data_IF_341005296873
#
_entry.id   IF_341005296873
#
_cell.length_a   1.000
_cell.length_b   1.000
_cell.length_c   1.000
_cell.angle_alpha   90.00
_cell.angle_beta   90.00
_cell.angle_gamma   90.00
#
_symmetry.space_group_name_H-M   'P 1'
#
loop_
_entity.id
_entity.type
_entity.pdbx_description
1 polymer ?
#
# COMPACT_ATOMS: atom_id res chain seq x y z
N UNK A 1 29.55 -24.33 -11.84
CA UNK A 1 28.48 -25.20 -12.67
C UNK A 1 26.66 -25.07 -12.72
N UNK A 2 26.01 -23.92 -12.87
CA UNK A 2 24.94 -24.06 -12.95
C UNK A 2 24.15 -24.96 -14.14
N UNK A 3 23.31 -25.46 -12.89
CA UNK A 3 22.43 -26.40 -13.39
C UNK A 3 21.33 -25.68 -14.38
N UNK A 4 21.06 -26.63 -15.64
CA UNK A 4 20.25 -26.86 -15.97
C UNK A 4 18.75 -26.98 -15.28
N UNK A 5 18.17 -26.12 -14.47
CA UNK A 5 16.97 -26.30 -13.66
C UNK A 5 15.77 -25.98 -14.74
N UNK A 6 15.91 -26.58 -15.60
CA UNK A 6 14.27 -26.87 -16.07
C UNK A 6 13.28 -26.18 -14.41
N UNK A 7 12.68 -24.64 -14.79
CA UNK A 7 12.08 -24.07 -13.64
C UNK A 7 10.38 -24.93 -14.11
N UNK A 8 10.17 -25.62 -13.79
CA UNK A 8 8.70 -26.42 -13.66
C UNK A 8 8.23 -25.47 -12.50
N UNK A 9 8.51 -24.58 -12.24
CA UNK A 9 7.65 -23.72 -11.48
C UNK A 9 7.68 -22.70 -12.00
N UNK A 10 6.05 -22.26 -11.75
CA UNK A 10 5.45 -20.72 -11.78
C UNK A 10 5.45 -20.09 -11.17
N UNK A 11 6.14 -19.97 -10.40
CA UNK A 11 7.12 -19.16 -9.23
C UNK A 11 8.69 -19.30 -8.76
N UNK A 12 9.27 -18.09 -8.61
CA UNK A 12 11.02 -18.36 -9.07
C UNK A 12 11.19 -16.94 -7.67
N UNK A 13 12.09 -17.02 -6.63
CA UNK A 13 12.16 -16.37 -5.44
C UNK A 13 13.64 -15.84 -5.51
N UNK A 14 14.45 -15.13 -6.08
CA UNK A 14 15.57 -14.70 -5.75
C UNK A 14 16.16 -13.74 -4.58
N UNK A 15 15.30 -13.88 -3.54
CA UNK A 15 15.19 -12.60 -3.28
C UNK A 15 16.93 -12.41 -2.38
N UNK A 16 17.67 -10.71 -1.80
CA UNK A 16 18.62 -10.79 -1.42
C UNK A 16 19.58 -12.04 -1.45
N UNK A 17 19.60 -12.63 -2.77
CA UNK A 17 20.51 -13.63 -3.20
C UNK A 17 21.58 -13.34 -3.96
N UNK A 18 22.35 -11.99 -3.85
CA UNK A 18 23.38 -11.37 -4.72
C UNK A 18 23.14 -11.32 -6.45
N UNK A 19 22.03 -11.25 -6.54
CA UNK A 19 21.99 -11.32 -8.32
C UNK A 19 22.47 -9.99 -8.54
N UNK A 20 23.65 -10.11 -9.70
CA UNK A 20 23.76 -8.99 -10.46
C UNK A 20 23.50 -8.92 -11.98
N UNK A 21 23.41 -7.50 -12.14
CA UNK A 21 23.95 -7.68 -13.85
C UNK A 21 23.91 -8.62 -14.49
N UNK A 22 25.37 -9.06 -14.45
CA UNK A 22 25.70 -10.68 -14.97
C UNK A 22 25.19 -11.86 -14.56
N UNK A 23 24.38 -11.72 -13.60
CA UNK A 23 23.77 -12.67 -14.07
C UNK A 23 22.47 -12.72 -14.47
N UNK A 24 22.02 -11.75 -14.93
CA UNK A 24 20.68 -11.33 -15.08
C UNK A 24 20.21 -11.77 -17.06
N UNK A 25 21.75 -12.25 -17.70
CA UNK A 25 21.71 -12.69 -19.18
C UNK A 25 21.10 -14.30 -18.59
N UNK A 26 21.71 -15.05 -17.73
CA UNK A 26 21.08 -16.51 -17.26
C UNK A 26 20.03 -16.51 -16.43
N UNK A 27 19.80 -15.53 -15.92
CA UNK A 27 18.24 -15.55 -15.42
C UNK A 27 17.07 -15.21 -16.83
N UNK A 28 17.36 -14.39 -17.82
CA UNK A 28 17.08 -13.94 -19.17
C UNK A 28 16.63 -14.81 -19.12
N UNK A 29 18.12 -16.21 -20.05
CA UNK A 29 17.99 -17.12 -20.93
C UNK A 29 17.13 -18.12 -19.64
N UNK A 30 17.24 -18.34 -18.77
CA UNK A 30 15.95 -19.87 -17.96
C UNK A 30 14.74 -19.03 -18.02
N UNK A 31 14.41 -17.74 -17.74
CA UNK A 31 13.25 -17.29 -17.80
C UNK A 31 12.23 -17.62 -18.71
N UNK A 32 12.98 -17.17 -19.73
CA UNK A 32 12.19 -17.00 -21.37
C UNK A 32 12.84 -18.45 -22.48
N UNK A 33 13.32 -19.15 -21.50
CA UNK A 33 12.96 -20.78 -22.39
C UNK A 33 11.59 -21.04 -23.13
N UNK A 34 11.97 -21.34 -24.01
CA UNK A 34 10.34 -21.84 -24.76
C UNK A 34 9.47 -22.52 -24.14
N UNK A 35 10.24 -23.51 -22.80
CA UNK A 35 9.35 -24.35 -21.48
C UNK A 35 9.02 -23.76 -20.53
N UNK A 36 9.67 -22.16 -20.61
CA UNK A 36 8.92 -22.06 -18.87
C UNK A 36 7.76 -21.74 -18.72
N UNK A 37 7.19 -22.24 -17.47
CA UNK A 37 5.96 -21.78 -17.30
C UNK A 37 6.01 -20.35 -16.09
N UNK A 38 7.13 -19.95 -15.91
CA UNK A 38 7.37 -18.73 -15.01
C UNK A 38 6.28 -17.65 -15.21
N UNK A 39 5.28 -17.89 -13.84
CA UNK A 39 4.86 -16.22 -14.19
C UNK A 39 4.56 -15.38 -13.12
N UNK A 40 5.61 -15.39 -12.13
CA UNK A 40 6.04 -14.66 -11.09
C UNK A 40 7.54 -14.77 -10.81
N UNK A 41 7.89 -13.46 -10.71
CA UNK A 41 9.69 -13.51 -10.49
C UNK A 41 9.50 -12.43 -8.97
N UNK A 42 10.48 -12.76 -8.20
CA UNK A 42 10.85 -12.09 -6.95
C UNK A 42 12.33 -12.04 -6.83
N UNK A 43 12.93 -10.88 -7.18
CA UNK A 43 14.59 -9.88 -7.53
C UNK A 43 14.53 -9.48 -6.36
N UNK A 44 13.87 -9.03 -5.01
CA UNK A 44 13.80 -7.67 -4.48
C UNK A 44 15.38 -7.82 -3.54
N UNK A 45 15.64 -7.04 -3.51
CA UNK A 45 17.27 -6.20 -2.63
C UNK A 45 18.29 -7.46 -3.78
N UNK A 46 18.36 -7.15 -5.10
CA UNK A 46 19.49 -7.53 -5.38
C UNK A 46 20.32 -6.39 -6.36
N UNK A 47 21.18 -6.66 -6.65
CA UNK A 47 22.23 -5.37 -7.59
C UNK A 47 21.61 -5.60 -9.29
N UNK A 48 20.23 -5.35 -9.60
CA UNK A 48 20.24 -5.65 -11.07
C UNK A 48 21.15 -4.83 -11.94
N UNK A 49 20.58 -3.05 -11.43
CA UNK A 49 21.10 -2.11 -11.80
C UNK A 49 20.37 -2.01 -13.50
N UNK A 50 20.21 -1.17 -13.83
CA UNK A 50 19.77 -0.78 -15.52
C UNK A 50 20.06 -1.80 -16.33
N UNK A 51 20.93 -2.34 -16.34
CA UNK A 51 21.48 -3.06 -17.61
C UNK A 51 21.13 -4.43 -16.89
N UNK A 52 20.96 -4.88 -16.10
CA UNK A 52 20.50 -5.98 -15.49
C UNK A 52 18.71 -6.05 -15.86
N UNK A 53 17.91 -4.97 -15.39
CA UNK A 53 16.88 -4.74 -16.12
C UNK A 53 16.54 -4.76 -17.67
N UNK A 54 17.19 -4.20 -18.21
CA UNK A 54 17.39 -3.97 -19.38
C UNK A 54 17.78 -5.48 -20.64
N UNK A 55 18.20 -6.55 -19.58
CA UNK A 55 18.54 -7.93 -20.38
C UNK A 55 17.44 -8.81 -19.83
N UNK A 56 16.27 -8.31 -19.06
CA UNK A 56 15.46 -9.09 -17.93
C UNK A 56 14.09 -8.61 -19.28
N UNK A 57 13.83 -7.01 -19.42
CA UNK A 57 12.89 -6.39 -20.37
C UNK A 57 13.15 -6.89 -21.84
N UNK A 58 14.05 -7.24 -22.20
CA UNK A 58 14.65 -8.18 -23.87
C UNK A 58 13.59 -9.50 -23.61
N UNK A 59 13.58 -10.12 -22.53
CA UNK A 59 12.96 -11.67 -22.93
C UNK A 59 11.65 -11.57 -21.76
N UNK A 60 11.25 -10.66 -21.24
CA UNK A 60 10.02 -9.81 -20.65
C UNK A 60 9.10 -10.03 -22.28
N UNK A 61 9.71 -9.22 -23.65
CA UNK A 61 9.28 -8.72 -24.28
C UNK A 61 9.06 -9.97 -25.56
N UNK A 62 9.75 -11.36 -25.15
CA UNK A 62 9.63 -12.65 -26.07
C UNK A 62 8.04 -13.20 -26.32
N UNK A 63 7.56 -13.34 -26.99
CA UNK A 63 6.16 -13.81 -27.25
C UNK A 63 6.05 -15.66 -26.60
N UNK A 64 6.94 -16.13 -26.17
CA UNK A 64 6.70 -17.13 -25.13
C UNK A 64 6.81 -16.70 -23.48
N UNK A 65 7.51 -15.62 -23.43
CA UNK A 65 7.25 -15.23 -21.73
C UNK A 65 6.04 -15.29 -21.47
N UNK A 66 5.92 -15.89 -20.07
CA UNK A 66 4.54 -16.15 -19.01
C UNK A 66 4.27 -15.14 -18.30
N UNK A 67 5.32 -14.23 -18.02
CA UNK A 67 5.35 -13.65 -16.57
C UNK A 67 3.98 -12.71 -16.50
N UNK A 68 3.61 -12.75 -15.55
CA UNK A 68 2.72 -11.75 -15.15
C UNK A 68 3.15 -11.07 -13.95
N UNK A 69 3.69 -10.97 -12.58
CA UNK A 69 4.43 -10.77 -11.53
C UNK A 69 5.65 -10.40 -11.74
N UNK A 70 6.12 -9.03 -11.58
CA UNK A 70 7.74 -8.71 -11.44
C UNK A 70 8.40 -7.91 -10.58
N UNK A 71 8.74 -8.22 -9.75
CA UNK A 71 8.91 -7.75 -8.06
C UNK A 71 10.89 -7.38 -7.95
N UNK A 72 11.21 -6.41 -8.07
CA UNK A 72 12.70 -5.49 -8.13
C UNK A 72 12.83 -4.52 -7.40
N UNK A 73 11.87 -4.51 -5.88
CA UNK A 73 12.53 -3.72 -4.71
C UNK A 73 13.58 -3.46 -4.53
N UNK A 74 14.45 -2.11 -4.36
CA UNK A 74 15.43 -2.09 -4.08
C UNK A 74 16.55 -2.70 -4.96
N UNK A 75 16.41 -2.74 -5.95
CA UNK A 75 17.36 -3.37 -7.29
C UNK A 75 18.14 -2.45 -7.82
N UNK A 76 18.68 -1.70 -7.88
CA UNK A 76 19.66 -0.25 -8.01
C UNK A 76 18.84 0.43 -9.24
N UNK A 77 17.20 0.04 -9.84
CA UNK A 77 17.09 0.77 -11.17
C UNK A 77 16.88 2.42 -11.00
N UNK A 78 17.34 2.73 -12.32
CA UNK A 78 17.06 4.47 -12.38
C UNK A 78 16.17 5.03 -13.50
N UNK A 79 15.63 6.21 -13.47
CA UNK A 79 15.09 6.97 -14.95
C UNK A 79 15.60 5.56 -15.87
N UNK A 80 16.62 5.01 -16.40
CA UNK A 80 17.03 4.26 -17.61
C UNK A 80 16.62 2.80 -17.21
N UNK A 81 16.64 1.89 -16.31
CA UNK A 81 15.58 0.90 -15.95
C UNK A 81 14.15 0.75 -16.06
N UNK A 82 13.81 2.50 -16.14
CA UNK A 82 11.82 2.62 -16.54
C UNK A 82 12.05 2.61 -18.02
N UNK A 83 12.83 3.20 -18.97
CA UNK A 83 12.55 3.44 -20.15
C UNK A 83 12.69 1.81 -20.43
N UNK A 84 13.65 1.40 -20.54
CA UNK A 84 13.43 -0.55 -20.86
C UNK A 84 11.19 -1.40 -20.53
N UNK A 85 11.70 -0.65 -19.14
CA UNK A 85 10.03 -0.85 -18.58
C UNK A 85 9.35 -0.36 -19.48
N UNK A 86 9.00 0.77 -20.03
CA UNK A 86 8.19 1.59 -20.44
C UNK A 86 8.11 0.07 -22.01
N UNK A 87 9.11 0.37 -22.70
CA UNK A 87 9.00 -0.61 -23.43
C UNK A 87 8.57 -1.55 -23.91
N UNK A 88 8.75 -2.41 -22.61
CA UNK A 88 8.14 -4.00 -22.02
C UNK A 88 6.38 -3.77 -21.95
N UNK A 89 6.19 -2.93 -20.94
CA UNK A 89 4.67 -2.33 -21.11
C UNK A 89 3.67 -1.84 -22.13
N UNK A 90 4.69 -1.32 -23.04
CA UNK A 90 4.13 -1.21 -24.26
C UNK A 90 4.18 -2.72 -25.34
N UNK A 91 4.72 -3.43 -25.42
CA UNK A 91 4.61 -4.60 -26.45
C UNK A 91 3.40 -5.91 -26.34
N UNK A 92 2.90 -6.19 -27.17
CA UNK A 92 1.87 -6.68 -27.38
C UNK A 92 2.16 -8.41 -26.74
N UNK A 93 3.73 -8.67 -26.71
CA UNK A 93 3.85 -9.54 -26.08
C UNK A 93 4.11 -9.84 -24.53
N UNK A 94 3.80 -8.85 -23.70
CA UNK A 94 4.11 -8.70 -22.17
C UNK A 94 2.88 -9.15 -21.97
N UNK A 95 2.79 -9.89 -20.42
CA UNK A 95 2.02 -10.69 -19.90
C UNK A 95 2.08 -9.83 -18.73
N UNK A 96 2.72 -8.94 -18.39
CA UNK A 96 2.84 -8.46 -17.06
C UNK A 96 1.59 -7.60 -16.35
N UNK A 97 1.49 -8.01 -15.58
CA UNK A 97 0.22 -7.25 -14.43
C UNK A 97 0.41 -6.98 -13.53
N UNK A 98 1.61 -7.05 -12.18
CA UNK A 98 1.72 -6.57 -11.75
C UNK A 98 3.58 -6.21 -11.30
N UNK A 99 3.78 -4.87 -11.17
CA UNK A 99 5.23 -4.24 -11.28
C UNK A 99 5.76 -3.60 -10.11
N UNK A 100 6.53 -4.12 -9.27
CA UNK A 100 6.58 -4.19 -8.02
C UNK A 100 8.24 -2.79 -8.17
N UNK A 101 8.59 -2.11 -8.13
CA UNK A 101 9.92 -0.89 -8.38
C UNK A 101 10.08 -0.79 -6.79
N UNK A 102 9.33 -0.24 -5.67
CA UNK A 102 9.73 -0.04 -4.54
C UNK A 102 11.26 0.42 -3.98
N UNK A 103 11.64 1.74 -3.37
CA UNK A 103 12.48 1.84 -2.71
C UNK A 103 14.22 1.73 -4.09
N UNK A 104 13.37 2.05 -5.44
CA UNK A 104 14.79 2.19 -6.32
C UNK A 104 14.69 3.51 -6.95
N UNK A 105 15.62 4.19 -7.55
CA UNK A 105 16.32 5.90 -7.70
C UNK A 105 15.42 6.39 -8.74
N UNK A 106 13.89 6.23 -9.17
CA UNK A 106 13.19 6.35 -10.43
C UNK A 106 13.38 7.93 -10.67
N UNK A 107 13.22 8.67 -9.83
CA UNK A 107 12.76 10.23 -10.13
C UNK A 107 11.57 10.52 -10.95
N UNK A 108 10.85 11.79 -11.19
CA UNK A 108 10.07 11.66 -11.81
C UNK A 108 10.35 11.60 -13.24
N UNK A 109 11.45 11.47 -13.95
CA UNK A 109 11.27 11.02 -15.14
C UNK A 109 10.99 9.62 -15.13
N UNK A 110 11.64 8.50 -14.16
CA UNK A 110 11.32 6.90 -14.56
C UNK A 110 10.27 6.85 -14.04
N UNK A 111 8.87 7.18 -13.53
CA UNK A 111 7.51 7.75 -13.61
C UNK A 111 6.86 7.86 -15.00
N UNK A 112 7.46 9.01 -15.50
CA UNK A 112 7.00 9.60 -16.84
C UNK A 112 7.03 8.60 -17.74
N UNK A 113 7.98 7.76 -17.83
CA UNK A 113 8.55 6.91 -18.53
C UNK A 113 7.60 5.69 -18.68
N UNK A 114 7.35 5.38 -17.07
CA UNK A 114 5.89 3.82 -16.86
C UNK A 114 4.89 4.49 -16.91
N UNK A 115 4.68 5.89 -17.20
CA UNK A 115 2.94 6.28 -17.50
C UNK A 115 2.86 6.51 -19.04
N UNK A 116 4.22 6.33 -20.14
CA UNK A 116 4.20 5.95 -21.04
C UNK A 116 3.87 4.58 -21.96
N UNK A 117 4.20 3.61 -21.09
CA UNK A 117 4.15 2.79 -20.83
C UNK A 117 2.58 2.19 -21.41
N UNK A 118 2.32 2.47 -19.98
CA UNK A 118 0.92 2.77 -19.37
C UNK A 118 -0.71 2.97 -20.32
N UNK A 119 0.29 3.82 -20.76
CA UNK A 119 -0.73 4.40 -22.03
C UNK A 119 -0.70 4.03 -23.78
N UNK A 120 -0.27 2.40 -23.51
CA UNK A 120 -0.36 1.52 -24.67
C UNK A 120 -1.29 0.89 -24.50
N UNK A 121 -1.77 0.77 -25.40
CA UNK A 121 -2.83 -0.38 -25.73
C UNK A 121 -2.70 -1.85 -25.60
N UNK A 122 -1.78 -1.96 -25.26
CA UNK A 122 -1.36 -3.23 -25.02
C UNK A 122 -0.42 -3.39 -23.37
N UNK A 123 -0.73 -2.38 -23.09
CA UNK A 123 -0.44 -2.47 -21.29
C UNK A 123 -1.66 -3.44 -20.74
N UNK A 124 -0.93 -4.43 -19.91
CA UNK A 124 -1.96 -5.40 -19.17
C UNK A 124 -1.66 -5.13 -17.47
N UNK A 125 -1.09 -4.09 -17.37
CA UNK A 125 -0.35 -3.67 -15.83
C UNK A 125 -1.69 -3.44 -15.20
N UNK A 126 -1.99 -3.85 -13.94
CA UNK A 126 -3.36 -3.85 -12.87
C UNK A 126 -2.75 -2.92 -11.51
N UNK A 127 -1.47 -3.63 -10.96
CA UNK A 127 -0.75 -3.07 -10.25
C UNK A 127 0.74 -2.36 -10.54
N UNK A 128 0.67 -1.14 -9.55
CA UNK A 128 1.96 -0.68 -9.88
C UNK A 128 2.48 -0.33 -8.14
N UNK A 129 3.52 -0.53 -7.83
CA UNK A 129 4.26 -0.44 -6.44
C UNK A 129 5.01 0.39 -6.88
N UNK A 130 5.18 2.04 -6.09
CA UNK A 130 6.32 2.69 -6.95
C UNK A 130 6.67 3.55 -5.31
N UNK A 131 6.39 2.94 -4.01
CA UNK A 131 7.07 3.29 -2.57
C UNK A 131 8.40 3.75 -2.62
N UNK A 132 8.34 4.81 -1.83
CA UNK A 132 9.75 5.46 -1.83
C UNK A 132 10.85 5.33 -3.09
N UNK A 133 10.21 6.35 -4.32
CA UNK A 133 10.89 6.02 -5.64
C UNK A 133 11.67 7.88 -5.81
N UNK A 134 11.48 8.75 -5.20
CA UNK A 134 11.76 10.00 -5.19
C UNK A 134 11.23 10.66 -5.83
N UNK A 135 9.95 10.43 -5.93
CA UNK A 135 8.95 10.72 -6.99
C UNK A 135 8.29 12.19 -6.42
N UNK A 136 7.54 13.31 -7.37
CA UNK A 136 7.16 14.51 -7.08
C UNK A 136 5.86 14.95 -7.65
N UNK A 137 5.55 15.78 -7.55
CA UNK A 137 4.19 16.53 -7.92
C UNK A 137 4.32 16.77 -9.73
N UNK A 138 5.80 16.81 -10.33
CA UNK A 138 5.94 16.96 -11.71
C UNK A 138 5.23 15.50 -12.27
N UNK A 139 5.18 14.83 -11.80
CA UNK A 139 4.58 12.88 -12.60
C UNK A 139 3.97 12.82 -12.02
N UNK A 140 2.68 13.73 -11.73
CA UNK A 140 1.53 13.39 -11.13
C UNK A 140 0.63 13.52 -12.68
N UNK A 141 1.06 14.42 -13.62
CA UNK A 141 0.19 15.27 -14.61
C UNK A 141 0.12 13.86 -15.46
N UNK A 142 1.64 12.89 -15.46
CA UNK A 142 1.77 11.55 -16.30
C UNK A 142 0.79 10.85 -16.04
N UNK A 143 0.78 10.81 -14.88
CA UNK A 143 -0.20 9.73 -13.81
C UNK A 143 -1.58 9.57 -14.31
N UNK A 144 -2.12 11.15 -14.24
CA UNK A 144 -3.30 11.53 -14.22
C UNK A 144 -3.91 11.43 -15.81
N UNK A 145 -2.62 11.42 -16.80
CA UNK A 145 -3.16 10.93 -18.22
C UNK A 145 -3.10 9.64 -18.48
N UNK A 146 -2.50 8.55 -17.82
CA UNK A 146 -1.89 7.34 -17.79
C UNK A 146 -3.74 6.64 -17.28
N UNK A 147 -4.14 7.08 -16.32
CA UNK A 147 -5.62 6.54 -15.81
C UNK A 147 -6.70 7.10 -16.25
N UNK A 148 -5.85 8.16 -17.52
CA UNK A 148 -7.80 8.33 -18.23
C UNK A 148 -7.53 7.84 -19.15
N UNK A 149 -6.75 6.86 -19.55
CA UNK A 149 -7.27 6.41 -20.89
C UNK A 149 -7.90 5.16 -21.24
N UNK A 150 -8.21 5.04 -22.43
CA UNK A 150 -9.87 4.04 -22.30
C UNK A 150 -9.17 2.71 -22.15
N UNK A 151 -8.34 2.22 -22.55
CA UNK A 151 -7.62 0.70 -22.25
C UNK A 151 -6.73 0.52 -21.05
N UNK A 152 -6.38 1.81 -20.56
CA UNK A 152 -5.61 1.43 -18.98
C UNK A 152 -6.11 0.52 -18.26
N UNK A 153 -5.61 -0.52 -17.95
CA UNK A 153 -6.10 -1.51 -16.70
C UNK A 153 -5.81 -1.27 -15.31
N UNK A 154 -5.28 -0.29 -15.06
CA UNK A 154 -4.22 0.04 -13.80
C UNK A 154 -5.47 0.07 -12.54
N UNK A 155 -5.24 -0.76 -11.42
CA UNK A 155 -6.66 -0.66 -10.69
C UNK A 155 -5.95 -0.33 -9.26
N UNK A 156 -4.55 -0.88 -9.14
CA UNK A 156 -3.77 -0.47 -8.15
C UNK A 156 -2.54 -0.02 -8.23
N UNK A 157 -1.89 1.31 -7.10
CA UNK A 157 -1.46 2.65 -7.44
C UNK A 157 -0.81 2.76 -6.12
N UNK A 158 0.34 2.45 -5.79
CA UNK A 158 1.11 2.62 -4.49
C UNK A 158 2.18 4.14 -4.96
N UNK A 159 2.24 4.84 -4.07
CA UNK A 159 3.12 5.89 -4.20
C UNK A 159 3.32 6.59 -2.87
N UNK A 160 3.06 5.39 -1.96
CA UNK A 160 3.93 5.73 -0.55
C UNK A 160 5.09 6.46 -0.24
N UNK A 161 5.20 7.51 0.72
CA UNK A 161 6.85 7.89 0.90
C UNK A 161 7.46 8.59 -0.29
N UNK A 162 6.88 8.85 -1.48
CA UNK A 162 7.07 10.14 -2.63
C UNK A 162 6.14 11.30 -2.12
N UNK A 163 7.51 12.50 -1.99
CA UNK A 163 7.03 13.96 -1.78
C UNK A 163 6.23 14.95 -2.85
N UNK A 164 4.69 14.20 -3.23
CA UNK A 164 3.90 14.42 -4.42
C UNK A 164 3.19 15.82 -3.76
N UNK A 165 3.19 16.15 -2.56
CA UNK A 165 2.60 17.29 -2.14
C UNK A 165 1.10 17.51 -2.91
N UNK A 166 0.88 18.81 -1.77
CA UNK A 166 -1.26 18.73 -2.45
C UNK A 166 -1.36 18.87 -4.08
N UNK A 167 -0.49 19.78 -4.96
CA UNK A 167 -0.14 19.66 -5.89
C UNK A 167 -0.16 18.28 -7.14
N UNK A 168 0.75 17.78 -6.20
CA UNK A 168 0.60 16.29 -6.89
C UNK A 168 -0.34 15.58 -7.00
N UNK A 169 -1.08 15.54 -5.37
CA UNK A 169 -2.58 14.91 -5.24
C UNK A 169 -3.80 15.64 -6.30
N UNK A 170 -3.55 17.19 -6.35
CA UNK A 170 -4.94 17.49 -7.43
C UNK A 170 -4.41 17.26 -8.87
N UNK A 171 -3.49 16.75 -9.02
CA UNK A 171 -3.40 16.56 -10.44
C UNK A 171 -3.70 14.98 -10.42
N UNK A 172 -3.37 14.47 -9.81
CA UNK A 172 -3.93 13.11 -9.76
C UNK A 172 -5.28 12.67 -9.26
N UNK A 173 -5.85 13.82 -8.85
CA UNK A 173 -7.73 13.95 -8.74
C UNK A 173 -7.93 14.36 -10.28
N UNK A 174 -7.87 14.84 -10.58
CA UNK A 174 -7.84 14.94 -12.54
C UNK A 174 -8.29 13.83 -13.36
N UNK A 175 -7.29 12.85 -13.05
CA UNK A 175 -7.18 11.55 -13.50
C UNK A 175 -8.23 10.61 -13.08
N UNK A 176 -9.13 10.33 -11.79
CA UNK A 176 -9.67 9.71 -11.03
C UNK A 176 -10.57 10.36 -11.01
N UNK A 177 -11.48 11.80 -11.61
CA UNK A 177 -12.38 11.79 -12.42
C UNK A 177 -12.54 11.54 -13.11
N UNK A 178 -11.72 10.94 -14.37
CA UNK A 178 -12.09 10.52 -15.42
C UNK A 178 -13.59 9.26 -15.61
N UNK A 179 -13.94 9.40 -16.62
CA UNK A 179 -14.90 8.06 -16.72
C UNK A 179 -14.27 6.79 -16.75
N UNK A 180 -12.85 6.67 -17.69
CA UNK A 180 -12.15 5.38 -18.11
C UNK A 180 -11.03 5.12 -16.28
N UNK A 181 -11.30 6.01 -15.79
CA UNK A 181 -10.20 5.38 -14.86
C UNK A 181 -10.85 4.24 -14.02
N UNK A 182 -9.90 3.45 -14.26
CA UNK A 182 -10.05 1.92 -13.15
C UNK A 182 -9.84 1.79 -11.62
N UNK A 183 -9.06 2.83 -11.27
CA UNK A 183 -8.54 3.09 -10.09
C UNK A 183 -9.26 2.45 -8.83
N UNK A 184 -9.18 1.52 -8.27
CA UNK A 184 -9.33 0.99 -6.80
C UNK A 184 -9.10 0.84 -5.46
N UNK A 185 -7.97 1.15 -5.71
CA UNK A 185 -6.91 0.94 -4.38
C UNK A 185 -5.63 2.02 -4.84
N UNK A 186 -5.39 3.24 -3.32
CA UNK A 186 -4.53 4.20 -3.91
C UNK A 186 -3.86 4.57 -2.58
N UNK A 187 -2.57 4.31 -2.46
CA UNK A 187 -1.52 4.41 -1.14
C UNK A 187 -0.68 6.01 -1.46
N UNK A 188 -1.23 6.77 -0.90
CA UNK A 188 -0.42 8.43 -0.23
C UNK A 188 0.15 8.44 0.69
N UNK A 189 0.43 7.69 1.68
CA UNK A 189 0.63 7.63 2.92
C UNK A 189 2.01 8.02 2.97
N UNK A 190 2.56 9.35 3.62
CA UNK A 190 3.70 9.87 3.68
C UNK A 190 4.00 11.01 2.50
N UNK A 191 3.18 10.89 1.65
CA UNK A 191 3.47 12.42 0.71
C UNK A 191 3.12 13.66 0.90
N UNK A 192 3.21 13.80 2.06
CA UNK A 192 3.85 15.30 2.28
C UNK A 192 2.64 16.43 1.85
N UNK A 193 0.90 15.35 2.35
CA UNK A 193 -0.25 16.28 2.13
C UNK A 193 -0.67 17.00 2.97
N UNK A 194 -1.70 17.49 3.28
CA UNK A 194 -2.03 18.52 3.65
C UNK A 194 -3.91 18.93 3.74
N UNK A 195 -4.46 19.40 4.61
CA UNK A 195 -5.57 19.87 3.96
C UNK A 195 -5.82 20.31 2.90
N UNK A 196 -5.29 21.07 2.33
CA UNK A 196 -5.03 21.72 0.96
C UNK A 196 -5.71 20.45 -0.39
N UNK A 197 -4.93 19.33 -0.21
CA UNK A 197 -5.46 18.53 -1.36
C UNK A 197 -6.92 17.69 -0.96
N UNK A 198 -7.54 17.72 0.39
CA UNK A 198 -8.99 16.99 0.65
C UNK A 198 -10.16 17.40 -0.03
N UNK A 199 -9.98 18.46 -0.41
CA UNK A 199 -11.32 18.80 -1.53
C UNK A 199 -10.94 18.04 -2.75
N UNK A 200 -9.99 17.97 -3.40
CA UNK A 200 -9.95 17.61 -4.53
C UNK A 200 -10.35 16.19 -4.41
N UNK A 201 -9.79 15.78 -3.53
CA UNK A 201 -9.74 13.93 -2.86
C UNK A 201 -11.21 13.72 -2.74
N UNK A 202 -12.04 14.39 -2.19
CA UNK A 202 -13.32 15.09 -1.67
C UNK A 202 -14.17 14.66 -3.03
N UNK A 203 -13.74 15.24 -3.84
CA UNK A 203 -14.70 15.45 -5.25
C UNK A 203 -14.14 14.49 -6.32
N UNK A 204 -12.84 13.39 -6.42
CA UNK A 204 -12.98 12.11 -6.96
C UNK A 204 -14.00 10.95 -6.17
N UNK A 205 -14.23 11.26 -4.78
CA UNK A 205 -15.50 10.42 -4.55
C UNK A 205 -16.25 10.56 -4.75
N UNK A 206 -16.72 11.54 -4.54
CA UNK A 206 -18.22 12.09 -5.35
C UNK A 206 -18.21 11.85 -7.05
N UNK A 207 -17.67 11.94 -7.45
CA UNK A 207 -18.03 11.21 -8.95
C UNK A 207 -18.31 10.33 -9.10
N UNK A 208 -19.35 10.10 -10.17
CA UNK A 208 -20.71 8.96 -10.48
C UNK A 208 -19.54 7.80 -10.87
N UNK A 209 -18.52 8.05 -11.69
CA UNK A 209 -17.71 6.88 -12.47
C UNK A 209 -16.11 6.74 -11.22
N UNK A 210 -16.52 6.94 -10.40
CA UNK A 210 -15.38 6.58 -8.99
C UNK A 210 -15.30 5.11 -8.95
N UNK A 211 -14.04 4.49 -8.93
CA UNK A 211 -14.18 3.15 -8.48
C UNK A 211 -13.30 2.55 -7.22
N UNK A 212 -12.69 3.68 -7.01
CA UNK A 212 -12.04 3.83 -5.34
C UNK A 212 -12.91 2.94 -4.42
N UNK A 213 -12.22 2.27 -4.02
CA UNK A 213 -12.65 1.25 -2.65
C UNK A 213 -11.74 1.42 -1.39
N UNK A 214 -10.35 1.60 -1.95
CA UNK A 214 -9.38 1.79 -0.90
C UNK A 214 -8.30 3.14 -1.17
N UNK A 215 -8.49 3.91 -0.14
CA UNK A 215 -7.22 4.95 0.22
C UNK A 215 -6.97 4.98 1.60
N UNK A 216 -5.27 5.02 1.42
CA UNK A 216 -4.52 5.30 1.92
C UNK A 216 -3.65 6.86 2.44
N UNK A 217 -4.00 7.37 3.39
CA UNK A 217 -3.41 9.04 3.18
C UNK A 217 -2.80 9.01 5.21
N UNK A 218 -2.38 7.97 5.44
CA UNK A 218 -1.55 8.26 6.60
C UNK A 218 -0.27 8.80 6.65
N UNK A 219 0.10 8.82 7.90
CA UNK A 219 1.24 10.49 8.22
C UNK A 219 1.41 11.29 7.09
N UNK A 220 0.27 11.96 7.13
CA UNK A 220 0.12 12.84 6.36
C UNK A 220 -0.46 14.34 6.86
N UNK A 221 0.05 15.78 7.12
CA UNK A 221 -0.49 16.62 7.62
C UNK A 221 -1.99 17.01 7.46
N UNK A 222 -3.11 16.19 7.33
CA UNK A 222 -4.33 17.23 6.44
C UNK A 222 -5.33 17.70 7.77
N UNK A 223 -5.05 17.59 9.30
CA UNK A 223 -5.23 17.88 10.25
C UNK A 223 -7.11 18.16 9.96
N UNK A 224 -7.79 18.71 11.38
CA UNK A 224 -9.23 18.23 11.15
C UNK A 224 -9.98 18.59 10.16
N UNK A 225 -9.98 20.10 9.49
CA UNK A 225 -10.00 20.32 8.28
C UNK A 225 -10.17 19.55 6.95
N UNK A 226 -9.22 18.90 6.95
CA UNK A 226 -9.17 18.10 5.87
C UNK A 226 -10.06 16.95 5.81
N UNK A 227 -9.91 16.24 6.97
CA UNK A 227 -10.71 15.03 7.27
C UNK A 227 -12.28 15.52 6.72
N UNK A 228 -12.63 16.75 7.45
CA UNK A 228 -14.09 17.15 7.49
C UNK A 228 -14.12 17.53 5.85
N UNK A 229 -13.39 18.08 5.05
CA UNK A 229 -13.77 17.78 3.70
C UNK A 229 -13.81 16.68 3.24
N UNK A 230 -12.88 15.75 3.54
CA UNK A 230 -12.77 14.50 2.69
C UNK A 230 -14.66 13.58 3.48
N UNK A 231 -14.93 13.98 4.88
CA UNK A 231 -16.35 13.23 5.07
C UNK A 231 -17.38 13.74 4.18
N UNK A 232 -16.88 15.50 3.24
CA UNK A 232 -18.41 15.68 2.19
C UNK A 232 -18.52 14.55 1.28
N UNK A 233 -17.35 14.18 0.64
CA UNK A 233 -17.15 13.23 0.01
C UNK A 233 -17.50 11.92 0.40
N UNK A 234 -17.09 11.43 1.45
CA UNK A 234 -17.52 10.11 1.89
C UNK A 234 -19.01 9.72 2.14
N UNK A 235 -19.72 10.86 2.26
CA UNK A 235 -21.18 10.81 2.30
C UNK A 235 -21.77 10.85 0.99
N UNK A 236 -21.23 10.81 -0.03
CA UNK A 236 -22.10 11.04 -1.85
C UNK A 236 -22.43 9.68 -1.86
N UNK A 237 -23.66 9.80 -2.68
CA UNK A 237 -23.93 8.69 -2.75
C UNK A 237 -23.21 7.62 -3.98
N UNK A 238 -22.11 8.60 -4.91
CA UNK A 238 -21.22 7.75 -5.39
C UNK A 238 -20.05 7.18 -4.64
N UNK A 239 -19.95 7.30 -3.08
CA UNK A 239 -18.59 7.03 -2.83
C UNK A 239 -18.92 5.45 -2.38
N UNK A 240 -17.58 4.87 -3.53
CA UNK A 240 -17.33 3.40 -3.34
C UNK A 240 -16.16 3.00 -2.34
N UNK A 241 -16.27 3.41 -1.23
CA UNK A 241 -14.85 3.68 -0.33
C UNK A 241 -15.40 2.75 0.96
N UNK A 242 -14.46 1.30 0.79
CA UNK A 242 -14.59 0.64 1.88
C UNK A 242 -13.58 0.55 2.96
N UNK A 243 -11.79 1.08 2.69
CA UNK A 243 -11.43 1.38 3.76
C UNK A 243 -10.95 2.74 3.33
N UNK A 244 -10.54 3.45 4.41
CA UNK A 244 -9.70 4.94 4.44
C UNK A 244 -8.94 4.32 6.10
N UNK A 245 -7.99 5.00 5.60
CA UNK A 245 -6.33 5.11 6.65
C UNK A 245 -6.21 6.77 6.59
N UNK A 246 -5.90 6.89 8.10
CA UNK A 246 -6.03 8.04 8.74
C UNK A 246 -4.67 8.30 9.92
N UNK A 247 -4.09 6.94 9.44
CA UNK A 247 -3.21 7.19 10.73
C UNK A 247 -2.18 8.18 10.74
N UNK A 248 -1.86 8.87 12.35
CA UNK A 248 -0.46 10.04 12.12
C UNK A 248 -1.30 11.29 11.25
N UNK A 249 -2.28 11.70 10.99
CA UNK A 249 -3.23 12.36 10.34
C UNK A 249 -2.76 13.99 10.87
N UNK A 250 -2.74 14.19 12.21
CA UNK A 250 -2.74 15.18 12.96
C UNK A 250 -4.10 15.62 13.13
N UNK A 251 -4.93 14.56 13.68
CA UNK A 251 -6.45 14.79 13.95
C UNK A 251 -6.62 14.79 15.33
N UNK A 252 -7.86 15.67 15.75
CA UNK A 252 -8.04 15.69 16.96
C UNK A 252 -9.87 15.39 17.13
N UNK A 253 -9.92 14.97 18.42
CA UNK A 253 -11.47 14.78 18.34
C UNK A 253 -12.48 15.77 17.62
N UNK A 254 -12.05 17.13 17.08
CA UNK A 254 -12.80 18.20 16.67
C UNK A 254 -13.76 17.61 15.07
N UNK A 255 -12.64 16.66 14.34
CA UNK A 255 -13.40 16.14 13.18
C UNK A 255 -14.08 15.08 13.59
N UNK A 256 -14.26 14.09 14.69
CA UNK A 256 -15.40 13.47 14.71
C UNK A 256 -16.22 13.23 14.79
N UNK A 257 -17.34 14.68 15.02
CA UNK A 257 -18.56 14.49 14.23
C UNK A 257 -18.78 14.78 12.86
N UNK A 258 -17.73 14.94 12.52
CA UNK A 258 -17.74 15.10 10.58
C UNK A 258 -17.69 13.52 9.94
N UNK A 259 -16.79 12.58 10.98
CA UNK A 259 -16.31 11.00 10.68
C UNK A 259 -17.85 10.62 11.00
N UNK A 260 -18.57 10.83 12.43
CA UNK A 260 -20.01 10.29 12.89
C UNK A 260 -20.97 10.32 11.82
N UNK A 261 -20.86 11.46 11.44
CA UNK A 261 -21.79 11.70 10.25
C UNK A 261 -21.62 11.14 8.79
N UNK A 262 -20.40 11.00 8.56
CA UNK A 262 -20.23 10.36 7.23
C UNK A 262 -20.20 8.58 7.57
N UNK A 263 -19.68 8.06 8.82
CA UNK A 263 -20.15 6.55 9.38
C UNK A 263 -21.68 6.07 9.37
N UNK A 264 -22.29 7.23 9.57
CA UNK A 264 -23.71 6.92 9.82
C UNK A 264 -24.54 7.40 8.45
N UNK A 265 -24.11 7.78 7.50
CA UNK A 265 -25.03 8.33 5.98
C UNK A 265 -24.91 6.79 5.82
N UNK A 266 -26.80 6.73 5.04
CA UNK A 266 -27.23 5.63 4.48
C UNK A 266 -26.17 5.13 3.27
N UNK A 267 -25.45 5.83 2.32
CA UNK A 267 -24.85 5.12 1.54
C UNK A 267 -23.19 4.82 2.01
N UNK A 268 -22.86 5.02 3.15
CA UNK A 268 -21.68 4.89 3.67
C UNK A 268 -21.38 3.25 3.46
N UNK A 269 -20.09 3.26 2.76
CA UNK A 269 -19.45 1.80 2.30
C UNK A 269 -18.36 1.56 3.08
N UNK A 270 -17.76 2.46 4.22
CA UNK A 270 -17.30 2.19 4.71
C UNK A 270 -16.82 0.94 5.75
N UNK A 271 -15.86 0.07 5.53
CA UNK A 271 -16.13 -0.79 6.56
C UNK A 271 -14.48 -1.32 7.26
N UNK A 272 -13.84 -0.45 7.14
CA UNK A 272 -12.61 -0.12 7.73
C UNK A 272 -11.91 1.05 8.33
N UNK A 273 -11.65 2.27 8.94
CA UNK A 273 -11.21 2.83 9.47
C UNK A 273 -9.85 2.90 10.10
N UNK A 274 -8.60 3.34 9.97
CA UNK A 274 -7.71 3.12 10.33
C UNK A 274 -7.57 4.91 11.54
N UNK A 275 -7.89 5.20 12.52
CA UNK A 275 -7.60 6.51 13.00
C UNK A 275 -6.19 6.67 13.96
N UNK A 276 -5.45 5.87 14.14
CA UNK A 276 -4.34 5.11 14.80
C UNK A 276 -3.26 6.44 14.84
N UNK A 277 -2.52 6.24 15.97
CA UNK A 277 -1.61 7.27 15.93
C UNK A 277 -1.94 9.05 15.99
N UNK A 278 -3.39 9.15 16.09
CA UNK A 278 -4.30 10.49 16.47
C UNK A 278 -4.24 10.97 17.80
N UNK A 279 -4.63 12.63 18.23
CA UNK A 279 -4.70 13.13 19.35
C UNK A 279 -6.12 13.18 19.52
N UNK A 280 -6.61 11.69 19.42
CA UNK A 280 -8.34 11.44 19.79
C UNK A 280 -8.58 11.39 21.32
N UNK A 281 -9.06 12.43 22.07
CA UNK A 281 -9.44 12.40 23.77
C UNK A 281 -10.96 11.58 23.34
N UNK A 282 -11.13 11.47 25.01
CA UNK A 282 -12.66 10.56 25.12
C UNK A 282 -13.62 10.90 24.64
N UNK A 283 -13.57 12.54 24.28
CA UNK A 283 -14.51 12.77 23.51
C UNK A 283 -15.25 12.49 22.04
N UNK A 284 -13.77 12.68 21.45
CA UNK A 284 -13.59 11.99 20.04
C UNK A 284 -13.90 10.22 19.95
N UNK A 285 -13.51 9.87 21.12
CA UNK A 285 -13.95 8.07 21.35
C UNK A 285 -15.31 7.94 21.33
N UNK A 286 -15.88 8.64 22.05
CA UNK A 286 -17.50 8.67 22.73
C UNK A 286 -18.18 8.95 21.51
N UNK A 287 -18.01 9.59 20.38
CA UNK A 287 -18.49 9.68 18.92
C UNK A 287 -18.43 8.66 18.14
N UNK A 288 -16.92 7.96 17.75
CA UNK A 288 -16.84 7.04 17.08
C UNK A 288 -17.73 5.88 17.98
N UNK A 289 -17.84 5.80 19.20
CA UNK A 289 -18.61 4.40 19.73
C UNK A 289 -19.89 4.46 19.30
N UNK A 290 -20.73 5.80 19.26
CA UNK A 290 -21.93 6.22 19.12
C UNK A 290 -21.81 6.46 17.61
N UNK A 291 -20.94 6.21 16.58
CA UNK A 291 -21.28 5.73 15.46
C UNK A 291 -21.49 4.49 15.21
N UNK A 292 -20.58 4.21 15.46
CA UNK A 292 -20.86 2.13 15.76
C UNK A 292 -22.13 1.74 16.64
N UNK A 293 -22.90 2.38 16.88
CA UNK A 293 -24.08 2.22 17.55
C UNK A 293 -25.14 1.80 16.68
N UNK A 294 -25.14 3.14 15.46
CA UNK A 294 -25.82 3.47 14.92
C UNK A 294 -25.60 1.73 13.69
N UNK A 295 -27.22 1.69 12.94
CA UNK A 295 -27.59 0.77 12.63
C UNK A 295 -26.97 0.91 10.85
N UNK A 296 -26.92 2.29 10.09
CA UNK A 296 -26.05 2.41 8.64
C UNK A 296 -24.23 2.37 9.18
N UNK A 297 -24.07 2.40 10.02
CA UNK A 297 -22.51 2.15 10.22
C UNK A 297 -21.77 0.90 9.83
N UNK A 298 -20.87 0.26 8.72
CA UNK A 298 -20.76 -0.96 8.11
C UNK A 298 -19.11 -1.28 8.77
N UNK A 299 -18.63 -0.40 9.83
CA UNK A 299 -17.14 -0.34 10.31
C UNK A 299 -17.05 -1.97 10.92
N UNK A 300 -16.31 -2.78 9.96
CA UNK A 300 -16.09 -4.17 10.88
C UNK A 300 -15.69 -4.12 12.51
N UNK A 301 -16.42 -4.35 13.46
CA UNK A 301 -15.71 -4.22 14.74
C UNK A 301 -14.76 -5.32 15.16
N UNK A 302 -14.01 -5.00 14.60
CA UNK A 302 -12.59 -6.13 14.87
C UNK A 302 -11.76 -5.26 15.86
N UNK A 303 -11.02 -5.95 17.24
CA UNK A 303 -10.51 -5.01 17.89
C UNK A 303 -9.42 -3.99 17.99
N UNK A 304 -8.63 -4.79 16.77
CA UNK A 304 -7.72 -4.05 16.23
C UNK A 304 -7.70 -2.60 15.97
N UNK A 305 -9.05 -2.36 15.24
CA UNK A 305 -9.24 -0.97 14.96
C UNK A 305 -9.58 -0.25 15.93
N UNK A 306 -9.45 -0.91 17.23
CA UNK A 306 -10.39 0.35 18.09
C UNK A 306 -8.60 0.23 19.42
N UNK A 307 -8.20 -0.35 19.62
CA UNK A 307 -6.94 -1.37 20.35
C UNK A 307 -6.02 -0.24 20.35
N UNK A 308 -6.21 1.43 19.43
CA UNK A 308 -5.14 2.33 20.45
C UNK A 308 -6.05 3.58 20.39
N UNK A 309 -7.25 3.33 20.88
CA UNK A 309 -8.08 4.74 21.47
C UNK A 309 -7.93 4.56 22.84
N UNK A 310 -6.74 5.48 23.71
CA UNK A 310 -6.23 5.41 24.97
C UNK A 310 -7.54 5.71 25.85
N UNK A 311 -8.71 4.78 26.58
CA UNK A 311 -9.44 5.06 26.97
C UNK A 311 -8.81 5.55 28.17
N UNK A 312 -9.24 5.82 29.13
CA UNK A 312 -9.43 6.29 30.93
C UNK A 312 -10.52 5.79 31.44
N UNK A 313 -10.28 4.70 31.97
CA UNK A 313 -11.20 3.68 32.70
C UNK A 313 -12.48 4.50 33.29
N UNK A 314 -13.81 3.38 32.19
CA UNK A 314 -14.82 4.22 32.24
C UNK A 314 -15.10 2.66 33.54
N UNK A 315 -15.35 3.46 34.88
CA UNK A 315 -15.84 2.82 36.12
C UNK A 315 -17.40 2.49 35.89
N UNK A 316 -17.80 1.12 35.32
CA UNK A 316 -19.08 0.67 35.72
C UNK A 316 -20.00 1.08 37.02
N UNK A 317 -20.39 1.96 37.47
CA UNK A 317 -21.22 1.75 38.41
C UNK A 317 -22.53 0.80 37.54
N UNK A 318 -22.23 -0.42 37.41
CA UNK A 318 -23.53 -1.15 36.94
C UNK A 318 -23.78 -2.41 38.16
N UNK A 319 -24.27 -1.72 39.56
CA UNK A 319 -24.71 -2.81 40.02
C UNK A 319 -26.19 -3.47 39.61
N UNK A 320 -25.91 -4.49 39.37
CA UNK A 320 -27.12 -6.17 39.77
C UNK A 320 -28.06 -5.54 38.98
N UNK A 321 -29.06 -6.26 37.79
CA UNK A 321 -30.45 -6.67 38.33
C UNK A 321 -29.54 -8.18 37.03
N UNK A 322 -29.56 -9.58 37.49
CA UNK A 322 -29.91 -10.69 36.83
C UNK A 322 -31.23 -10.97 36.78
N UNK A 323 -31.71 -10.70 35.44
CA UNK A 323 -32.46 -11.63 35.00
C UNK A 323 -32.52 -12.74 33.62
N UNK A 324 -32.66 -13.88 33.59
CA UNK A 324 -32.19 -14.97 32.35
C UNK A 324 -33.34 -14.37 31.41
N UNK A 325 -32.28 -14.61 30.14
CA UNK A 325 -33.05 -15.01 28.94
C UNK A 325 -32.27 -15.28 28.08
N UNK A 326 -32.09 -16.24 27.70
CA UNK A 326 -31.29 -17.01 26.37
C UNK A 326 -30.37 -16.08 25.47
N UNK A 327 -28.68 -16.51 25.17
CA UNK A 327 -28.49 -16.40 23.87
C UNK A 327 -28.27 -14.73 23.06
N UNK A 328 -27.12 -14.30 23.62
CA UNK A 328 -26.66 -13.58 22.89
C UNK A 328 -24.84 -12.86 23.26
N UNK A 329 -24.25 -13.79 22.19
CA UNK A 329 -22.53 -13.53 22.41
C UNK A 329 -22.08 -12.19 23.13
N UNK A 330 -21.82 -11.86 24.41
CA UNK A 330 -21.55 -10.60 24.88
C UNK A 330 -20.11 -10.93 24.55
N UNK A 331 -19.67 -10.13 23.61
CA UNK A 331 -18.19 -9.99 23.89
C UNK A 331 -17.65 -9.02 24.55
N UNK A 332 -16.60 -9.69 25.19
CA UNK A 332 -15.76 -8.76 26.57
C UNK A 332 -15.22 -7.55 25.49
N UNK A 333 -14.98 -6.46 26.61
CA UNK A 333 -14.39 -5.38 26.00
C UNK A 333 -12.93 -5.83 26.77
N UNK A 334 -11.91 -6.59 26.32
CA UNK A 334 -10.77 -5.87 26.84
C UNK A 334 -9.69 -4.93 26.42
N UNK A 335 -9.55 -4.10 27.43
CA UNK A 335 -9.00 -2.81 27.60
C UNK A 335 -7.40 -2.94 28.10
N UNK A 336 -6.63 -3.20 27.13
CA UNK A 336 -5.04 -3.18 27.34
C UNK A 336 -4.62 -1.75 27.36
N UNK A 337 -4.07 -1.62 29.13
CA UNK A 337 -3.62 -0.51 29.77
C UNK A 337 -1.94 -0.42 29.15
N UNK A 338 -1.66 0.23 28.38
CA UNK A 338 0.18 -0.12 28.34
C UNK A 338 0.55 1.22 28.71
N UNK A 339 0.52 1.10 29.95
CA UNK A 339 1.95 2.41 30.85
C UNK A 339 2.92 2.03 30.27
N UNK A 340 3.91 2.98 30.13
CA UNK A 340 5.16 2.95 30.50
C UNK A 340 5.56 4.58 30.73
N UNK A 341 6.54 4.52 32.21
CA UNK A 341 6.58 5.88 32.75
C UNK A 341 7.50 6.64 32.12
N UNK A 342 7.40 7.87 32.15
CA UNK A 342 8.65 9.37 32.87
C UNK A 342 9.52 8.99 33.27
N UNK A 343 10.47 9.12 33.01
CA UNK A 343 11.69 10.15 33.60
C UNK A 343 13.15 9.09 33.45
N UNK A 344 14.27 10.11 32.42
CA UNK A 344 15.47 11.17 33.03
C UNK A 344 15.98 11.58 31.76
N UNK A 345 16.59 12.78 32.19
CA UNK A 345 17.78 13.23 31.36
C UNK A 345 18.66 13.25 31.93
N UNK A 346 19.71 12.68 31.14
CA UNK A 346 21.16 13.40 31.21
C UNK A 346 22.12 13.10 29.71
N UNK A 347 22.89 14.36 29.06
CA UNK A 347 23.82 14.90 27.91
C UNK A 347 25.30 14.17 28.61
N UNK A 348 26.18 13.73 27.81
CA UNK A 348 27.69 14.05 27.90
C UNK A 348 28.54 13.04 26.62
N UNK A 349 28.78 13.67 25.36
CA UNK A 349 29.79 13.39 24.76
C UNK A 349 30.84 12.24 24.74
N UNK A 350 31.23 11.78 23.85
CA UNK A 350 32.45 11.36 22.94
C UNK A 350 33.15 10.08 23.16
N UNK A 351 33.40 9.39 22.25
CA UNK A 351 35.10 8.30 22.05
C UNK A 351 35.02 7.35 22.65
N UNK A 352 35.44 6.73 20.83
CA UNK A 352 35.99 5.41 20.48
C UNK A 352 35.61 3.97 21.00
N UNK A 353 36.30 2.99 20.03
CA UNK A 353 36.68 1.54 19.98
C UNK A 353 35.70 0.43 19.84
N UNK A 354 35.30 -0.07 18.70
CA UNK A 354 34.95 -1.74 18.40
C UNK A 354 36.21 -2.62 18.28
N UNK A 355 35.97 -3.68 18.13
CA UNK A 355 34.81 -4.74 18.01
C UNK A 355 35.22 -6.08 18.74
N UNK A 356 34.02 -7.25 19.25
CA UNK A 356 33.57 -8.21 19.08
C UNK A 356 32.60 -8.70 18.65
N UNK A 357 32.52 -9.71 18.07
CA UNK A 357 31.54 -11.02 18.11
C UNK A 357 31.13 -11.43 19.08
N UNK A 358 30.44 -11.82 19.54
CA UNK A 358 29.56 -13.33 20.35
C UNK A 358 27.83 -13.23 20.65
N UNK A 359 27.24 -13.22 20.09
CA UNK A 359 25.90 -13.73 20.24
C UNK A 359 25.06 -14.13 18.84
N UNK A 360 25.75 -15.59 18.97
CA UNK A 360 24.92 -16.59 17.93
C UNK A 360 24.20 -17.44 19.41
N UNK A 361 23.11 -18.29 18.71
CA UNK A 361 22.34 -18.96 19.81
C UNK A 361 21.13 -18.40 20.75
N UNK A 362 19.78 -18.33 20.39
CA UNK A 362 18.79 -18.68 21.05
C UNK A 362 17.56 -18.07 19.97
N UNK A 363 16.81 -18.62 19.42
CA UNK A 363 15.37 -19.28 19.84
C UNK A 363 14.89 -20.61 18.56
N UNK A 364 15.71 -21.70 18.58
CA UNK A 364 14.76 -22.90 18.09
C UNK A 364 13.52 -23.01 19.02
N UNK A 365 12.55 -23.46 18.42
CA UNK A 365 11.22 -23.87 19.26
C UNK A 365 9.83 -23.50 19.40
N UNK A 366 9.17 -23.31 18.29
CA UNK A 366 7.57 -23.82 18.69
C UNK A 366 7.37 -23.76 17.21
N UNK A 367 6.85 -24.30 16.35
CA UNK A 367 5.86 -24.78 15.32
C UNK A 367 5.00 -26.17 15.32
N UNK A 368 3.59 -25.40 15.50
CA UNK A 368 2.66 -26.45 15.19
C UNK A 368 2.36 -27.09 14.42
N UNK A 369 2.34 -28.52 13.33
CA UNK A 369 2.56 -28.69 12.33
C UNK A 369 1.06 -28.79 11.44
N UNK A 370 0.23 -28.89 10.87
CA UNK A 370 -0.77 -28.90 10.04
C UNK A 370 -0.93 -28.96 8.61
N UNK A 371 -1.19 -29.47 7.75
CA UNK A 371 -0.91 -30.08 6.53
C UNK A 371 -0.45 -29.54 5.24
N UNK A 372 0.97 -30.25 4.79
CA UNK A 372 0.96 -29.71 3.62
C UNK A 372 0.11 -30.31 1.93
N UNK A 373 -0.58 -30.09 1.30
CA UNK A 373 -0.77 -30.20 0.26
C UNK A 373 -0.28 -29.11 -0.69
N UNK A 374 0.57 -29.82 -1.48
CA UNK A 374 0.96 -28.52 -2.81
C UNK A 374 1.34 -27.46 -2.78
N UNK A 375 2.47 -27.19 -2.18
CA UNK A 375 3.07 -25.97 -2.19
C UNK A 375 4.71 -26.07 -2.05
N UNK A 376 5.67 -27.12 -2.83
CA UNK A 376 6.97 -26.67 -3.12
C UNK A 376 7.39 -25.53 -3.02
N UNK A 377 7.99 -25.08 -2.34
CA UNK A 377 8.86 -23.89 -1.94
C UNK A 377 10.42 -24.18 -2.27
N UNK A 378 11.11 -23.57 -3.48
CA UNK A 378 12.91 -23.78 -2.90
C UNK A 378 13.12 -22.91 -2.49
N UNK A 379 14.03 -22.75 -1.34
CA UNK A 379 15.13 -22.11 -1.18
C UNK A 379 16.05 -22.53 -1.51
N UNK A 380 16.77 -21.31 -2.40
CA UNK A 380 18.28 -21.32 -2.90
C UNK A 380 18.78 -20.57 -1.64
N UNK A 381 20.03 -21.35 -0.40
CA UNK A 381 20.96 -20.69 0.44
C UNK A 381 21.86 -20.40 -0.59
#
# INVERSE_FOLDING_TARGET
MFCFLFLSFCFCSLESSCVTSQCCKYLSSAVFAKHSVLTALQLRGNNLEDEGMRLLCEGLRNPNCKLQILEVESCGLTTKGCEFLSLTLSSEYSQLQELDLESNTLKDSGAIWLCEGIRSPHCKLHRLRLAFCQLTHECCKSFSSALSVEHSLLMELELEGNELGDEGVNLLCEGLRKPNCKLEKLWLDKCGLTSGCCGDLSSALCTEHSRLTELHLGDNKLANSGVQLLCKGLRSLNCKLERLRLWSCGLTSKCCESLLSALCAEHSNLTVLDLTENNLTDAGARLLCEALRNPNCKLEKSAASLNKISLPLFHSQSQERKSKTKSDTVTVMEISANYLPTHFSQSSSTVCAGPSNMMKDSFRQMIPRLPVSEMTFLYIA
#
